data_IF_186388835043
#
_entry.id   IF_186388835043
#
_cell.length_a   1.000
_cell.length_b   1.000
_cell.length_c   1.000
_cell.angle_alpha   90.00
_cell.angle_beta   90.00
_cell.angle_gamma   90.00
#
_symmetry.space_group_name_H-M   'P 1'
#
loop_
_entity.id
_entity.type
_entity.pdbx_description
1 polymer ?
#
# COMPACT_ATOMS: atom_id res chain seq x y z
N UNK A 1 11.76 2.55 19.34
CA UNK A 1 13.09 2.21 18.58
C UNK A 1 14.37 2.19 19.39
N UNK A 2 14.21 2.49 20.65
CA UNK A 2 15.17 2.68 21.92
C UNK A 2 16.14 1.01 22.10
N UNK A 3 15.20 -0.30 21.83
CA UNK A 3 15.71 -1.33 22.14
C UNK A 3 16.71 -1.66 20.93
N UNK A 4 16.04 -1.77 19.51
CA UNK A 4 16.52 -1.70 18.91
C UNK A 4 18.48 -1.22 18.71
N UNK A 5 18.47 0.41 18.95
CA UNK A 5 19.42 0.81 18.99
C UNK A 5 20.72 0.50 19.58
N UNK A 6 19.76 -0.20 21.01
CA UNK A 6 20.41 -0.57 22.07
C UNK A 6 20.94 -1.84 21.49
N UNK A 7 20.70 -3.01 20.98
CA UNK A 7 21.33 -4.34 20.43
C UNK A 7 22.58 -3.47 19.04
N UNK A 8 22.04 -2.54 18.46
CA UNK A 8 22.72 -1.99 17.29
C UNK A 8 24.35 -1.65 17.82
N UNK A 9 24.15 -0.71 18.99
CA UNK A 9 25.31 -0.71 19.58
C UNK A 9 26.32 -1.22 20.93
N UNK A 10 25.81 -2.69 20.90
CA UNK A 10 26.41 -3.86 21.54
C UNK A 10 28.05 -3.91 20.55
N UNK A 11 29.02 -4.17 21.66
CA UNK A 11 30.05 -4.46 21.39
C UNK A 11 30.49 -6.40 21.58
N UNK A 12 29.89 -6.95 21.25
CA UNK A 12 30.51 -8.58 21.81
C UNK A 12 31.83 -9.09 21.04
N UNK A 13 32.72 -9.55 22.31
CA UNK A 13 33.59 -10.17 20.80
C UNK A 13 33.77 -11.37 20.28
N UNK A 14 34.08 -10.83 18.90
CA UNK A 14 33.84 -11.43 17.67
C UNK A 14 34.15 -13.32 18.09
N UNK A 15 35.25 -13.76 18.96
CA UNK A 15 36.10 -14.69 18.87
C UNK A 15 35.41 -15.05 20.29
N UNK A 16 35.01 -14.46 20.93
CA UNK A 16 34.23 -15.56 22.14
C UNK A 16 33.14 -16.50 21.69
N UNK A 17 33.42 -17.24 20.81
CA UNK A 17 32.24 -18.00 20.32
C UNK A 17 31.06 -19.08 20.79
N UNK A 18 32.37 -19.57 21.96
CA UNK A 18 32.49 -20.37 22.77
C UNK A 18 31.68 -20.17 24.00
N UNK A 19 31.23 -18.79 23.94
CA UNK A 19 30.54 -18.52 25.30
C UNK A 19 28.94 -18.26 24.85
N UNK A 20 27.94 -18.34 25.36
CA UNK A 20 26.34 -18.83 24.94
C UNK A 20 26.09 -17.17 24.99
N UNK A 21 27.12 -16.41 25.84
CA UNK A 21 25.97 -14.20 25.71
C UNK A 21 27.12 -13.92 24.51
N UNK A 22 27.78 -14.29 24.37
CA UNK A 22 28.80 -13.97 23.02
C UNK A 22 28.14 -14.11 21.78
N UNK A 23 27.36 -15.65 21.81
CA UNK A 23 27.35 -16.28 20.60
C UNK A 23 25.66 -15.43 20.13
N UNK A 24 24.98 -15.07 21.22
CA UNK A 24 23.32 -14.52 20.33
C UNK A 24 23.73 -12.93 20.54
N UNK A 25 24.40 -12.48 20.60
CA UNK A 25 24.97 -10.68 20.83
C UNK A 25 25.32 -10.55 19.45
N UNK A 26 26.28 -11.37 18.90
CA UNK A 26 27.11 -11.52 17.66
C UNK A 26 25.64 -10.89 16.59
N UNK A 27 24.70 -12.05 16.43
CA UNK A 27 23.59 -12.16 15.53
C UNK A 27 22.65 -10.88 15.42
N UNK A 28 22.55 -10.38 17.08
CA UNK A 28 21.52 -9.38 17.88
C UNK A 28 21.78 -8.24 17.07
N UNK A 29 22.97 -7.83 17.19
CA UNK A 29 24.11 -6.60 16.59
C UNK A 29 23.59 -6.32 15.22
N UNK A 30 24.02 -7.15 14.41
CA UNK A 30 24.13 -7.49 13.33
C UNK A 30 22.51 -6.81 12.36
N UNK A 31 21.43 -7.74 13.05
CA UNK A 31 19.98 -7.20 12.91
C UNK A 31 19.69 -6.25 13.39
N UNK A 32 20.46 -5.50 14.23
CA UNK A 32 19.99 -4.00 14.66
C UNK A 32 19.91 -3.23 14.09
N UNK A 33 21.05 -3.73 13.58
CA UNK A 33 22.02 -2.35 12.47
C UNK A 33 21.62 -2.46 10.99
N UNK A 34 20.95 -3.29 10.87
CA UNK A 34 20.48 -3.63 8.87
C UNK A 34 18.86 -3.21 9.47
N UNK A 35 18.34 -3.43 10.60
CA UNK A 35 17.19 -2.75 10.68
C UNK A 35 16.80 -1.05 10.84
N UNK A 36 17.87 -0.76 11.58
CA UNK A 36 17.92 0.85 11.46
C UNK A 36 18.26 1.21 9.83
N UNK A 37 19.09 0.61 8.96
CA UNK A 37 19.69 1.12 7.79
C UNK A 37 18.71 0.67 7.04
N UNK A 38 17.60 -0.29 6.77
CA UNK A 38 17.02 -0.45 6.50
C UNK A 38 15.20 0.60 6.90
N UNK A 39 15.05 0.82 8.10
CA UNK A 39 13.86 1.95 8.50
C UNK A 39 14.43 3.02 8.43
N UNK A 40 15.29 3.21 7.81
CA UNK A 40 16.06 5.22 7.60
C UNK A 40 15.72 5.28 6.22
N UNK A 41 16.39 3.77 5.29
CA UNK A 41 15.67 4.01 3.72
C UNK A 41 14.09 3.92 3.55
N UNK A 42 13.27 3.44 4.64
CA UNK A 42 11.88 3.50 4.15
C UNK A 42 11.37 4.64 4.23
N UNK A 43 12.14 5.57 5.39
CA UNK A 43 11.57 6.76 5.91
C UNK A 43 11.89 7.68 4.72
N UNK A 44 13.50 7.63 3.92
CA UNK A 44 13.50 8.58 3.17
C UNK A 44 12.57 8.00 2.01
N UNK A 45 12.33 6.96 1.50
CA UNK A 45 11.68 6.56 0.69
C UNK A 45 10.14 6.62 0.64
N UNK A 46 9.75 7.36 1.32
CA UNK A 46 8.33 7.28 2.03
C UNK A 46 8.27 9.00 1.87
N UNK A 47 9.50 9.95 2.24
CA UNK A 47 9.00 11.46 1.49
C UNK A 47 9.15 11.70 0.37
N UNK A 48 10.43 10.89 -0.42
CA UNK A 48 9.67 10.43 -1.93
C UNK A 48 8.63 10.43 -2.80
N UNK A 49 8.08 9.15 -2.30
CA UNK A 49 7.18 9.19 -2.46
C UNK A 49 6.14 10.34 -1.86
N UNK A 50 5.73 10.77 -1.31
CA UNK A 50 4.72 11.80 -0.26
C UNK A 50 4.78 12.93 -1.75
N UNK A 51 6.31 13.37 -1.72
CA UNK A 51 6.39 14.48 -2.58
C UNK A 51 5.78 14.26 -4.17
N UNK A 52 5.99 13.00 -5.08
CA UNK A 52 6.06 12.78 -6.00
C UNK A 52 4.14 12.70 -6.04
N UNK A 53 3.38 11.94 -5.27
CA UNK A 53 2.07 11.80 -4.87
C UNK A 53 1.07 13.53 -4.94
N UNK A 54 2.44 14.21 -4.09
CA UNK A 54 1.57 15.55 -3.91
C UNK A 54 1.44 16.20 -5.14
N UNK A 55 2.54 16.34 -6.26
CA UNK A 55 2.74 16.76 -7.48
C UNK A 55 1.63 16.03 -8.28
N UNK A 56 1.62 14.94 -8.82
CA UNK A 56 1.29 14.33 -9.51
C UNK A 56 -0.57 13.92 -9.22
N UNK A 57 -1.13 14.03 -7.88
CA UNK A 57 -2.48 14.24 -7.47
C UNK A 57 -2.84 14.54 -6.18
N UNK A 58 -2.93 16.15 -5.93
CA UNK A 58 -3.06 16.36 -4.59
C UNK A 58 -4.56 16.70 -4.02
N UNK A 59 -5.33 16.68 -5.31
CA UNK A 59 -6.72 16.47 -5.02
C UNK A 59 -7.25 15.08 -4.61
N UNK A 60 -6.32 14.03 -5.10
CA UNK A 60 -6.75 12.58 -4.10
C UNK A 60 -6.01 12.58 -2.59
N UNK A 61 -5.48 13.04 -2.52
CA UNK A 61 -4.20 13.48 -0.87
C UNK A 61 -5.68 14.29 -0.17
N UNK A 62 -5.87 15.14 -0.66
CA UNK A 62 -7.28 16.32 -0.23
C UNK A 62 -8.27 15.50 0.14
N UNK A 63 -8.55 14.10 -0.24
CA UNK A 63 -9.33 13.22 0.06
C UNK A 63 -9.46 12.77 1.89
N UNK A 64 -10.13 12.71 2.17
CA UNK A 64 -10.65 12.42 3.60
C UNK A 64 -9.60 10.42 3.39
N UNK A 65 -8.67 10.47 4.58
CA UNK A 65 -8.52 9.38 4.61
C UNK A 65 -7.45 8.35 3.81
N UNK A 66 -6.57 9.17 3.06
CA UNK A 66 -5.83 8.62 1.74
C UNK A 66 -4.45 9.22 2.39
N UNK A 67 -3.59 8.07 2.69
CA UNK A 67 -2.52 8.21 2.79
C UNK A 67 -1.16 8.15 1.65
N UNK A 68 -0.13 9.13 1.51
CA UNK A 68 0.38 8.82 0.07
C UNK A 68 0.62 7.79 -0.20
N UNK A 69 1.33 6.92 0.12
CA UNK A 69 1.42 5.42 0.17
C UNK A 69 0.53 4.61 -0.69
N UNK A 70 -0.90 5.60 -0.16
CA UNK A 70 -2.19 4.74 -0.74
C UNK A 70 -2.55 5.52 -1.56
N UNK A 71 -2.22 6.69 -1.67
CA UNK A 71 -2.24 7.42 -2.89
C UNK A 71 -1.48 6.95 -4.02
N UNK A 72 -0.07 6.44 -3.72
CA UNK A 72 0.89 6.20 -4.97
C UNK A 72 0.98 4.97 -5.80
N UNK A 73 -0.27 3.93 -4.60
CA UNK A 73 -0.37 2.12 -4.96
C UNK A 73 -1.70 2.43 -6.21
N UNK A 74 -2.83 3.60 -5.70
CA UNK A 74 -3.81 4.04 -6.29
C UNK A 74 -3.73 4.67 -7.82
N UNK A 75 -2.18 5.57 -7.97
CA UNK A 75 -2.01 6.12 -9.29
C UNK A 75 -1.30 5.08 -9.95
N UNK A 76 -0.57 3.65 -9.36
CA UNK A 76 0.52 2.85 -10.36
C UNK A 76 -0.75 1.78 -10.62
N UNK A 77 -2.00 1.64 -9.77
CA UNK A 77 -3.19 0.80 -10.39
C UNK A 77 -3.92 0.97 -11.57
N UNK A 78 -4.27 2.63 -11.43
CA UNK A 78 -4.92 3.39 -12.30
C UNK A 78 -4.44 3.36 -13.68
N UNK A 79 -2.75 3.79 -13.61
CA UNK A 79 -2.15 3.62 -14.43
C UNK A 79 -1.65 3.13 -15.52
N UNK A 80 -1.38 1.74 -14.69
CA UNK A 80 -0.82 0.42 -15.65
C UNK A 80 -2.20 -0.28 -16.18
N UNK A 81 -3.67 0.16 -15.82
CA UNK A 81 -4.76 -0.42 -16.38
C UNK A 81 -6.02 0.38 -16.40
N UNK A 82 -5.14 1.34 -17.72
CA UNK A 82 -6.20 2.48 -18.37
C UNK A 82 -7.44 1.71 -18.86
N UNK A 83 -7.04 0.39 -19.95
CA UNK A 83 -8.41 -0.04 -20.89
C UNK A 83 -9.18 -1.05 -19.74
N UNK A 84 -8.74 -1.08 -18.89
CA UNK A 84 -9.67 -1.62 -17.26
C UNK A 84 -10.19 -1.10 -16.62
N UNK A 85 -10.01 0.17 -16.67
CA UNK A 85 -10.62 1.18 -15.82
C UNK A 85 -11.61 2.12 -16.20
N UNK A 86 -12.60 1.67 -17.16
CA UNK A 86 -13.33 2.17 -17.90
C UNK A 86 -14.67 3.00 -17.33
N UNK A 87 -15.05 2.49 -16.03
CA UNK A 87 -16.31 2.73 -15.42
C UNK A 87 -16.16 2.78 -13.78
N UNK A 88 -16.66 3.05 -12.54
CA UNK A 88 -16.86 3.52 -11.38
C UNK A 88 -16.65 2.09 -10.92
N UNK A 89 -17.23 1.28 -11.63
CA UNK A 89 -18.08 0.21 -10.90
C UNK A 89 -16.22 -1.13 -11.54
N UNK A 90 -15.77 -0.72 -11.99
CA UNK A 90 -14.63 -1.61 -12.38
C UNK A 90 -13.33 -1.46 -11.80
N UNK A 91 -13.15 -0.25 -10.92
CA UNK A 91 -12.16 -0.34 -10.08
C UNK A 91 -12.27 -1.38 -8.92
N UNK A 92 -13.48 -1.04 -8.12
CA UNK A 92 -13.97 -2.16 -7.55
C UNK A 92 -13.63 -3.80 -7.78
N UNK A 93 -14.15 -4.11 -8.56
CA UNK A 93 -14.08 -5.02 -9.41
C UNK A 93 -12.53 -5.71 -9.92
N UNK A 94 -12.07 -4.27 -10.12
CA UNK A 94 -10.46 -4.73 -10.66
C UNK A 94 -9.67 -5.25 -8.70
N UNK A 95 -10.06 -4.85 -8.17
CA UNK A 95 -9.22 -5.03 -6.55
C UNK A 95 -10.31 -6.36 -5.87
N UNK A 96 -11.18 -6.54 -7.13
CA UNK A 96 -11.76 -7.94 -5.86
C UNK A 96 -13.20 -7.42 -4.93
N UNK A 97 -13.04 -6.20 -4.77
CA UNK A 97 -14.03 -5.75 -3.60
C UNK A 97 -15.36 -5.74 -4.42
N UNK A 98 -15.76 -5.93 -5.37
CA UNK A 98 -17.05 -5.97 -6.34
C UNK A 98 -18.32 -6.95 -5.43
N UNK A 99 -19.53 -6.50 -5.39
CA UNK A 99 -20.23 -7.56 -5.10
C UNK A 99 -20.63 -8.14 -6.43
N UNK A 100 -20.74 -9.73 -6.35
CA UNK A 100 -21.46 -10.56 -7.20
C UNK A 100 -22.65 -11.22 -6.80
N UNK A 101 -24.19 -10.91 -7.62
CA UNK A 101 -24.90 -12.06 -7.08
C UNK A 101 -24.38 -13.37 -6.75
N UNK A 102 -25.07 -14.24 -5.72
CA UNK A 102 -25.21 -15.35 -5.70
C UNK A 102 -26.17 -15.86 -5.32
N UNK A 103 -26.81 -15.83 -6.13
CA UNK A 103 -28.90 -15.94 -6.02
C UNK A 103 -29.31 -16.35 -7.71
N UNK A 104 -30.08 -17.29 -7.05
CA UNK A 104 -31.04 -18.00 -8.82
C UNK A 104 -32.39 -17.54 -8.38
N UNK A 105 -32.72 -16.75 -7.76
CA UNK A 105 -34.28 -16.28 -7.79
C UNK A 105 -34.98 -16.15 -6.30
N UNK A 106 -34.65 -16.38 -5.21
CA UNK A 106 -35.44 -16.45 -3.81
C UNK A 106 -34.98 -15.58 -2.95
N UNK A 107 -33.31 -15.55 -2.82
CA UNK A 107 -32.67 -14.64 -1.66
C UNK A 107 -31.76 -14.19 -2.47
N UNK A 108 -31.86 -12.70 -1.84
CA UNK A 108 -30.65 -11.77 -2.31
C UNK A 108 -29.31 -12.14 -1.30
N UNK A 109 -28.08 -12.70 -2.03
CA UNK A 109 -27.20 -13.20 -1.38
C UNK A 109 -25.86 -12.26 -2.60
N UNK A 110 -24.76 -11.12 -1.79
CA UNK A 110 -23.41 -11.19 -2.84
C UNK A 110 -22.54 -12.02 -2.33
N UNK A 111 -21.53 -12.32 -2.85
CA UNK A 111 -20.12 -12.42 -2.82
C UNK A 111 -19.35 -11.91 -3.15
N UNK A 112 -18.44 -11.59 -2.96
CA UNK A 112 -16.89 -10.97 -3.24
C UNK A 112 -16.13 -11.39 -5.06
N UNK A 113 -15.84 -10.54 -5.65
CA UNK A 113 -15.73 -11.04 -6.77
C UNK A 113 -14.26 -11.40 -6.70
N UNK A 114 -14.26 -12.70 -7.21
CA UNK A 114 -12.69 -13.83 -7.53
C UNK A 114 -11.77 -13.49 -8.39
N UNK A 115 -12.30 -12.26 -9.49
CA UNK A 115 -11.62 -12.45 -10.68
C UNK A 115 -10.65 -11.30 -10.73
N UNK A 116 -10.37 -10.83 -9.26
CA UNK A 116 -8.87 -9.93 -8.63
C UNK A 116 -7.84 -10.50 -10.08
N UNK A 117 -7.46 -9.55 -10.51
CA UNK A 117 -5.72 -9.40 -11.51
C UNK A 117 -4.98 -10.57 -10.45
N UNK A 118 -3.99 -11.38 -10.75
CA UNK A 118 -3.09 -12.17 -10.24
C UNK A 118 -1.80 -11.14 -9.99
N UNK A 119 -1.98 -9.92 -10.88
CA UNK A 119 -1.05 -8.82 -10.30
C UNK A 119 -0.95 -8.48 -8.40
N UNK A 120 0.23 -8.33 -8.50
CA UNK A 120 0.56 -8.28 -6.73
C UNK A 120 0.61 -7.01 -6.27
N UNK A 121 0.38 -6.18 -6.98
CA UNK A 121 -0.70 -4.40 -6.86
C UNK A 121 -1.37 -4.40 -6.77
N UNK A 122 -2.03 -4.73 -7.28
CA UNK A 122 -4.61 -4.65 -7.69
C UNK A 122 -4.71 -5.53 -6.22
N UNK A 123 -3.53 -6.52 -5.92
CA UNK A 123 -4.03 -7.30 -4.83
C UNK A 123 -3.82 -6.43 -3.20
N UNK A 124 -2.90 -5.97 -2.87
CA UNK A 124 -1.92 -4.82 -2.04
C UNK A 124 -2.92 -3.91 -2.10
N UNK A 125 -3.76 -3.39 -2.94
CA UNK A 125 -4.49 -2.04 -2.96
C UNK A 125 -5.84 -2.53 -2.40
N UNK A 126 -6.18 -3.63 -2.34
CA UNK A 126 -7.37 -4.26 -2.05
C UNK A 126 -7.07 -4.16 -0.19
N UNK A 127 -6.31 -4.41 0.47
CA UNK A 127 -6.08 -4.72 1.71
C UNK A 127 -5.94 -3.63 2.51
N UNK A 128 -4.87 -2.61 1.52
CA UNK A 128 -4.74 -1.01 2.59
C UNK A 128 -6.10 -0.55 2.23
N UNK A 129 -6.66 -0.29 1.57
CA UNK A 129 -8.05 0.29 1.08
C UNK A 129 -9.32 -0.25 2.27
N UNK A 130 -9.10 -1.63 2.56
CA UNK A 130 -9.86 -2.09 3.69
C UNK A 130 -9.55 -2.04 5.10
N UNK A 131 -8.27 -1.55 5.09
CA UNK A 131 -7.55 -1.02 6.15
C UNK A 131 -8.15 -0.12 7.03
N UNK A 132 -7.90 1.26 5.93
CA UNK A 132 -7.97 2.91 6.55
C UNK A 132 -9.18 2.95 7.15
N UNK A 133 -10.04 2.27 7.90
CA UNK A 133 -11.26 2.61 8.57
C UNK A 133 -12.59 2.24 8.30
N UNK A 134 -14.08 2.55 8.86
CA UNK A 134 -15.15 1.39 8.27
C UNK A 134 -15.71 2.28 7.37
N UNK A 135 -15.83 1.44 6.06
CA UNK A 135 -15.89 1.56 4.83
C UNK A 135 -17.62 1.64 5.26
N UNK A 136 -18.38 3.34 5.72
CA UNK A 136 -19.58 3.65 5.83
C UNK A 136 -20.28 4.31 4.27
N UNK A 137 -21.29 3.82 3.94
CA UNK A 137 -22.29 4.32 2.70
C UNK A 137 -21.75 5.65 2.21
N UNK A 138 -21.27 6.49 2.73
CA UNK A 138 -20.89 7.97 2.71
C UNK A 138 -19.66 8.50 2.43
N UNK A 139 -18.40 7.23 2.27
CA UNK A 139 -17.32 7.33 2.57
C UNK A 139 -16.79 7.33 0.40
N UNK A 140 -18.00 6.72 -0.01
CA UNK A 140 -18.12 6.83 -1.27
C UNK A 140 -17.75 8.76 -1.66
N UNK A 141 -16.81 8.52 -2.18
CA UNK A 141 -16.75 9.95 -2.78
C UNK A 141 -17.54 10.00 -3.77
N UNK A 142 -18.28 11.28 -4.26
CA UNK A 142 -19.02 11.45 -5.23
C UNK A 142 -18.74 11.65 -6.51
N UNK A 143 -19.11 10.94 -7.53
CA UNK A 143 -18.92 10.89 -8.91
C UNK A 143 -18.38 11.67 -9.53
N UNK A 144 -18.85 13.26 -8.55
CA UNK A 144 -17.87 14.32 -9.48
C UNK A 144 -16.15 14.28 -9.07
N UNK A 145 -15.88 13.99 -7.69
CA UNK A 145 -14.58 14.50 -6.86
C UNK A 145 -13.33 12.70 -7.57
N UNK A 146 -14.15 11.96 -8.37
CA UNK A 146 -12.80 11.19 -8.45
C UNK A 146 -11.93 11.86 -9.90
N UNK A 147 -10.61 11.75 -10.22
CA UNK A 147 -9.95 12.42 -10.78
C UNK A 147 -10.80 12.10 -12.10
N UNK A 148 -11.58 12.75 -12.50
CA UNK A 148 -11.95 12.48 -14.42
C UNK A 148 -10.62 12.98 -15.44
N UNK A 149 -10.15 11.29 -15.23
CA UNK A 149 -9.04 11.07 -15.98
C UNK A 149 -7.62 11.20 -15.60
N UNK A 150 -7.00 10.51 -15.89
CA UNK A 150 -5.45 10.64 -15.63
C UNK A 150 -5.26 12.22 -16.64
N UNK A 151 -4.49 12.78 -16.02
CA UNK A 151 -4.52 14.02 -16.37
C UNK A 151 -2.94 13.74 -17.82
N UNK A 152 -3.61 14.26 -18.86
CA UNK A 152 -3.19 13.96 -20.61
C UNK A 152 -1.78 14.74 -20.65
N UNK A 153 -0.55 15.05 -19.24
CA UNK A 153 0.34 15.26 -19.02
C UNK A 153 0.88 13.81 -19.01
N UNK A 154 0.19 12.74 -18.08
CA UNK A 154 0.65 11.42 -18.16
C UNK A 154 0.64 10.69 -19.02
N UNK A 155 -0.24 10.80 -20.32
CA UNK A 155 -0.18 9.66 -21.42
C UNK A 155 0.94 10.34 -22.52
N UNK A 156 1.77 11.33 -22.43
CA UNK A 156 2.82 11.68 -23.54
C UNK A 156 4.07 11.58 -22.70
N UNK A 157 4.36 10.67 -21.92
CA UNK A 157 6.07 10.15 -21.74
C UNK A 157 5.60 8.60 -21.56
N UNK A 158 5.34 8.13 -22.38
CA UNK A 158 5.93 6.66 -22.88
C UNK A 158 6.70 6.41 -24.46
#
# INVERSE_FOLDING_TARGET
MQLVRLLAAWRPDLTAYHDVEATYRIPLKSLGRRYLELHDEIADLDMMIAAIAEDLAPDLIEGNSIEHNSAAQLLLTAGDNPKRLKSEESFPALCGVSPVPASSGKTTRHRLNRVATDLPIARSTSLQLATSGPMTRQSCMSPAKWPRAIPSSMQSRQ
#
